data_IF_102420334218
#
_entry.id   IF_102420334218
#
_cell.length_a   1.000
_cell.length_b   1.000
_cell.length_c   1.000
_cell.angle_alpha   90.00
_cell.angle_beta   90.00
_cell.angle_gamma   90.00
#
_symmetry.space_group_name_H-M   'P 1'
#
loop_
_entity.id
_entity.type
_entity.pdbx_description
1 polymer ?
#
# COMPACT_ATOMS: atom_id res chain seq x y z
N UNK A 1 -19.62 61.58 24.35
CA UNK A 1 -20.25 60.34 24.17
C UNK A 1 -19.08 59.65 24.06
N UNK A 2 -19.29 58.59 25.06
CA UNK A 2 -18.21 57.69 24.71
C UNK A 2 -18.98 56.33 24.31
N UNK A 3 -18.42 56.31 22.53
CA UNK A 3 -18.66 55.37 22.24
C UNK A 3 -18.04 54.11 22.51
N UNK A 4 -19.01 52.95 23.72
CA UNK A 4 -18.89 51.89 24.04
C UNK A 4 -18.06 50.81 22.74
N UNK A 5 -16.84 50.89 22.17
CA UNK A 5 -16.49 49.74 21.43
C UNK A 5 -16.93 48.10 22.08
N UNK A 6 -17.48 47.62 21.67
CA UNK A 6 -18.24 46.83 22.18
C UNK A 6 -17.43 45.79 21.32
N UNK A 7 -16.49 45.17 21.68
CA UNK A 7 -15.42 44.00 20.76
C UNK A 7 -16.54 42.75 21.10
N UNK A 8 -16.88 42.39 19.79
CA UNK A 8 -17.92 41.10 19.75
C UNK A 8 -16.22 40.09 19.65
N UNK A 9 -16.00 39.30 20.34
CA UNK A 9 -15.53 38.20 20.86
C UNK A 9 -16.35 37.04 19.95
N UNK A 10 -15.59 36.55 18.95
CA UNK A 10 -16.12 35.36 17.77
C UNK A 10 -15.61 34.63 18.22
N UNK A 11 -17.11 33.46 18.63
CA UNK A 11 -16.26 32.25 19.36
C UNK A 11 -16.50 31.51 18.35
N UNK A 12 -15.44 30.91 17.66
CA UNK A 12 -15.69 29.33 17.32
C UNK A 12 -16.32 28.24 17.67
N UNK A 13 -17.44 27.56 17.97
CA UNK A 13 -17.65 27.05 18.38
C UNK A 13 -17.60 25.25 17.92
N UNK A 14 -16.97 24.53 17.75
CA UNK A 14 -16.92 22.91 17.16
C UNK A 14 -17.50 22.14 18.07
N UNK A 15 -18.37 21.45 17.46
CA UNK A 15 -19.34 20.52 18.40
C UNK A 15 -18.95 18.78 17.09
N UNK A 16 -18.33 18.26 17.86
CA UNK A 16 -17.96 17.36 17.87
C UNK A 16 -18.98 16.39 18.38
N UNK A 17 -19.53 15.21 17.44
CA UNK A 17 -20.05 14.18 17.69
C UNK A 17 -20.05 12.47 17.26
N UNK A 18 -20.14 12.13 18.31
CA UNK A 18 -19.54 10.24 18.08
C UNK A 18 -20.40 9.24 18.07
N UNK A 19 -20.45 8.61 17.28
CA UNK A 19 -21.60 7.75 16.47
C UNK A 19 -20.54 6.36 16.55
N UNK A 20 -21.57 5.21 17.34
CA UNK A 20 -21.35 3.95 17.00
C UNK A 20 -22.16 3.19 15.73
N UNK A 21 -21.51 2.70 15.05
CA UNK A 21 -22.07 2.12 13.40
C UNK A 21 -21.26 0.78 13.82
N UNK A 22 -21.98 -0.45 13.05
CA UNK A 22 -21.85 -1.11 13.26
C UNK A 22 -22.05 -1.94 11.68
N UNK A 23 -20.64 -2.41 10.85
CA UNK A 23 -21.41 -3.25 9.82
C UNK A 23 -21.09 -4.63 9.71
N UNK A 24 -21.86 -5.45 9.23
CA UNK A 24 -21.69 -6.93 9.04
C UNK A 24 -21.68 -7.41 7.37
N UNK A 25 -20.78 -8.18 7.54
CA UNK A 25 -20.76 -8.40 5.57
C UNK A 25 -19.82 -10.03 5.23
N UNK A 26 -20.19 -10.36 4.26
CA UNK A 26 -19.02 -11.48 3.62
C UNK A 26 -18.87 -11.32 2.24
N UNK A 27 -17.61 -11.28 2.05
CA UNK A 27 -16.88 -11.37 0.84
C UNK A 27 -16.21 -12.75 0.49
N UNK A 28 -16.35 -12.98 -1.16
CA UNK A 28 -15.95 -14.52 -1.78
C UNK A 28 -14.25 -14.19 -1.91
N UNK A 29 -13.47 -14.49 -1.83
CA UNK A 29 -12.12 -14.85 -2.53
C UNK A 29 -11.88 -15.31 -3.23
N UNK A 30 -11.16 -14.89 -4.23
CA UNK A 30 -10.80 -16.41 -5.62
C UNK A 30 -9.63 -15.61 -6.12
N UNK A 31 -8.58 -16.46 -5.90
CA UNK A 31 -7.32 -16.38 -6.92
C UNK A 31 -6.23 -15.08 -6.29
N UNK A 32 -6.79 -15.40 -4.96
CA UNK A 32 -5.20 -14.25 -4.15
C UNK A 32 -4.38 -14.62 -3.99
N UNK A 33 -3.10 -14.25 -4.85
CA UNK A 33 -1.82 -14.19 -5.14
C UNK A 33 -0.87 -14.81 -3.76
N UNK A 34 0.03 -15.05 -3.80
CA UNK A 34 1.13 -15.58 -2.31
C UNK A 34 2.20 -16.06 -2.74
N UNK A 35 3.23 -15.41 -2.95
CA UNK A 35 4.84 -15.67 -3.30
C UNK A 35 4.85 -17.12 -2.14
N UNK A 36 5.33 -17.86 -3.35
CA UNK A 36 5.82 -18.96 -2.39
C UNK A 36 7.48 -19.06 -2.83
N UNK A 37 7.97 -18.53 -2.71
CA UNK A 37 9.79 -18.31 -3.06
C UNK A 37 10.79 -17.41 -2.17
N UNK A 38 11.43 -17.92 -1.54
CA UNK A 38 12.27 -16.81 -0.62
C UNK A 38 13.41 -16.27 -0.91
N UNK A 39 13.56 -16.32 -2.92
CA UNK A 39 14.42 -15.86 -3.27
C UNK A 39 14.46 -14.75 -3.44
N UNK A 40 12.85 -13.93 -3.69
CA UNK A 40 12.22 -12.66 -3.65
C UNK A 40 11.89 -11.76 -2.65
N UNK A 41 11.67 -10.69 -2.41
CA UNK A 41 10.91 -10.29 -1.44
C UNK A 41 9.71 -10.17 -1.98
N UNK A 42 8.99 -10.27 -0.61
CA UNK A 42 7.94 -10.35 -0.90
C UNK A 42 7.32 -9.04 -1.10
N UNK A 43 7.49 -7.84 -0.77
CA UNK A 43 7.47 -6.45 -1.01
C UNK A 43 7.41 -6.14 -2.51
N UNK A 44 8.33 -6.81 -2.87
CA UNK A 44 8.52 -6.51 -4.50
C UNK A 44 7.51 -7.46 -5.49
N UNK A 45 7.20 -9.03 -5.32
CA UNK A 45 5.97 -9.55 -5.60
C UNK A 45 4.92 -9.47 -5.67
N UNK A 46 4.23 -8.74 -4.21
CA UNK A 46 3.19 -8.27 -3.92
C UNK A 46 2.72 -6.60 -4.93
N UNK A 47 3.97 -5.88 -5.19
CA UNK A 47 4.29 -5.09 -5.81
C UNK A 47 3.61 -4.62 -6.94
N UNK A 48 4.38 -5.65 -7.93
CA UNK A 48 4.17 -6.48 -9.06
C UNK A 48 2.15 -6.46 -10.13
N UNK A 49 1.41 -7.01 -9.00
CA UNK A 49 0.37 -7.57 -8.96
C UNK A 49 -0.39 -5.86 -9.70
N UNK A 50 -1.17 -6.16 -10.31
CA UNK A 50 -1.97 -7.88 -10.41
C UNK A 50 -1.52 -8.28 -12.29
N UNK A 51 -1.58 -9.90 -11.63
CA UNK A 51 -1.58 -10.88 -12.65
C UNK A 51 -2.84 -11.15 -13.53
N UNK A 52 -3.28 -11.46 -14.66
CA UNK A 52 -4.17 -11.88 -15.33
C UNK A 52 -4.54 -13.33 -15.24
N UNK A 53 -5.23 -13.88 -14.16
CA UNK A 53 -5.47 -15.36 -14.18
C UNK A 53 -6.03 -16.14 -14.82
N UNK A 54 -7.30 -14.69 -15.94
CA UNK A 54 -7.74 -16.10 -17.50
C UNK A 54 -6.74 -16.58 -18.20
N UNK A 55 -5.65 -15.89 -18.20
CA UNK A 55 -4.55 -16.45 -18.99
C UNK A 55 -3.98 -17.64 -18.50
N UNK A 56 -4.09 -18.31 -17.55
CA UNK A 56 -3.38 -19.42 -16.94
C UNK A 56 -3.64 -21.10 -17.57
N UNK A 57 -3.13 -21.56 -18.17
CA UNK A 57 -2.68 -22.25 -18.53
C UNK A 57 -2.32 -23.92 -17.87
N UNK A 58 -2.56 -24.97 -18.38
CA UNK A 58 -2.30 -26.15 -17.47
C UNK A 58 -1.11 -26.37 -17.69
N UNK A 59 0.04 -26.68 -16.65
CA UNK A 59 1.44 -26.66 -16.28
C UNK A 59 1.75 -27.84 -17.75
N UNK A 60 3.25 -27.57 -18.27
CA UNK A 60 3.61 -28.15 -19.17
C UNK A 60 5.49 -27.84 -19.00
N UNK A 61 6.75 -28.70 -18.90
CA UNK A 61 7.71 -28.41 -18.83
C UNK A 61 8.05 -27.82 -20.48
N UNK A 62 7.61 -28.14 -21.63
CA UNK A 62 7.50 -27.36 -22.62
C UNK A 62 7.42 -25.73 -22.93
N UNK A 63 6.73 -25.46 -21.68
CA UNK A 63 6.80 -23.98 -21.53
C UNK A 63 7.96 -23.26 -20.66
N UNK A 64 8.79 -24.35 -20.00
CA UNK A 64 9.77 -23.87 -19.50
C UNK A 64 11.28 -23.26 -20.50
N UNK A 65 11.57 -23.86 -21.37
CA UNK A 65 12.75 -23.44 -22.33
C UNK A 65 13.13 -22.21 -22.28
N UNK A 66 13.93 -21.52 -21.97
CA UNK A 66 14.12 -19.82 -22.33
C UNK A 66 13.75 -18.96 -21.17
N UNK A 67 13.42 -19.46 -20.02
CA UNK A 67 12.88 -19.27 -18.49
C UNK A 67 13.79 -19.90 -17.44
N UNK A 68 14.01 -18.86 -16.45
CA UNK A 68 14.56 -19.56 -15.15
C UNK A 68 13.09 -19.73 -14.65
N UNK A 69 12.83 -21.44 -14.43
CA UNK A 69 12.32 -21.68 -13.40
C UNK A 69 12.22 -22.01 -12.05
N UNK A 70 11.62 -21.06 -11.53
CA UNK A 70 11.73 -21.06 -9.93
C UNK A 70 10.43 -22.50 -8.86
N UNK A 71 10.99 -23.27 -8.36
CA UNK A 71 10.43 -23.95 -7.49
C UNK A 71 10.14 -23.74 -6.78
N UNK A 72 8.97 -23.50 -5.68
CA UNK A 72 8.66 -23.10 -4.44
C UNK A 72 9.75 -23.58 -3.33
N UNK A 73 9.34 -23.10 -2.72
CA UNK A 73 10.54 -22.98 -1.35
C UNK A 73 9.38 -22.96 0.43
N UNK A 74 8.72 -22.05 -0.09
CA UNK A 74 7.84 -21.30 1.25
C UNK A 74 6.35 -22.88 0.83
N UNK A 75 6.35 -23.12 2.15
CA UNK A 75 4.98 -24.42 2.72
C UNK A 75 3.48 -23.40 2.26
N UNK A 76 2.77 -23.92 1.78
CA UNK A 76 1.09 -23.55 1.95
C UNK A 76 1.22 -23.33 3.17
N UNK A 77 1.52 -23.73 4.60
CA UNK A 77 1.18 -23.09 6.16
C UNK A 77 2.03 -21.76 6.40
N UNK A 78 3.23 -21.83 5.94
CA UNK A 78 3.62 -20.70 6.35
C UNK A 78 3.23 -19.30 5.53
N UNK A 79 2.80 -19.37 4.09
CA UNK A 79 2.24 -18.72 2.84
C UNK A 79 0.66 -18.34 3.84
N UNK A 80 0.32 -18.84 4.09
CA UNK A 80 -1.60 -19.51 5.23
C UNK A 80 -1.41 -17.85 5.51
N UNK A 81 -1.03 -17.48 6.66
CA UNK A 81 -0.53 -16.08 7.21
C UNK A 81 -0.91 -14.84 6.83
N UNK A 82 -0.36 -14.53 5.14
CA UNK A 82 -0.13 -13.97 4.70
C UNK A 82 -1.77 -13.82 3.83
N UNK A 83 -1.81 -15.00 3.68
CA UNK A 83 -3.35 -14.89 2.80
C UNK A 83 -4.58 -14.66 3.44
N UNK A 84 -4.38 -15.11 4.68
CA UNK A 84 -5.56 -14.69 5.50
C UNK A 84 -5.63 -13.07 6.29
N UNK A 85 -4.45 -12.55 6.38
CA UNK A 85 -4.23 -11.21 6.53
C UNK A 85 -4.72 -10.33 5.54
N UNK A 86 -4.79 -10.60 4.01
CA UNK A 86 -4.66 -10.13 2.66
C UNK A 86 -5.95 -9.82 2.76
N UNK A 87 -6.55 -11.18 3.22
CA UNK A 87 -8.39 -11.36 2.96
C UNK A 87 -9.33 -10.34 4.25
N UNK A 88 -8.10 -10.20 5.45
CA UNK A 88 -8.96 -9.61 6.25
C UNK A 88 -8.77 -8.26 6.26
N UNK A 89 -8.03 -7.79 6.06
CA UNK A 89 -7.52 -6.38 5.61
C UNK A 89 -8.63 -5.65 4.06
N UNK A 90 -8.64 -6.46 3.53
CA UNK A 90 -9.89 -6.18 2.01
C UNK A 90 -11.05 -6.48 2.69
N UNK A 91 -11.59 -7.30 3.76
CA UNK A 91 -12.82 -7.42 4.12
C UNK A 91 -13.12 -6.34 5.00
N UNK A 92 -12.06 -5.64 6.18
CA UNK A 92 -12.10 -4.69 6.95
C UNK A 92 -12.10 -3.33 6.19
N UNK A 93 -11.65 -3.24 5.11
CA UNK A 93 -11.34 -2.35 4.53
C UNK A 93 -13.10 -2.44 3.59
N UNK A 94 -13.44 -2.86 2.88
CA UNK A 94 -14.64 -3.04 1.81
C UNK A 94 -15.95 -2.77 3.38
N UNK A 95 -16.12 -3.16 4.30
CA UNK A 95 -16.50 -2.34 5.37
C UNK A 95 -16.52 -1.03 5.47
N UNK A 96 -15.15 -0.35 5.78
CA UNK A 96 -15.02 0.45 6.19
C UNK A 96 -15.82 1.92 4.86
N UNK A 97 -15.40 1.38 4.16
CA UNK A 97 -16.06 2.10 2.83
C UNK A 97 -17.49 2.44 3.20
N UNK A 98 -17.64 1.28 3.33
CA UNK A 98 -19.78 1.38 3.38
C UNK A 98 -19.41 2.38 4.43
N UNK A 99 -18.76 3.02 5.21
CA UNK A 99 -19.05 4.43 6.10
C UNK A 99 -18.79 5.58 5.48
N UNK A 100 -19.98 5.94 4.88
CA UNK A 100 -19.69 6.95 4.73
C UNK A 100 -20.66 8.68 5.19
N UNK A 101 -20.11 10.34 5.46
CA UNK A 101 -20.70 11.09 5.94
C UNK A 101 -20.28 11.53 7.22
N UNK A 102 -18.77 10.29 7.52
CA UNK A 102 -18.48 11.13 8.73
C UNK A 102 -17.20 11.82 8.40
N UNK A 103 -16.61 12.45 9.29
CA UNK A 103 -15.18 13.04 9.41
C UNK A 103 -13.40 12.10 9.30
N UNK A 104 -14.28 11.34 10.20
CA UNK A 104 -12.92 10.41 10.13
C UNK A 104 -13.91 8.80 10.87
N UNK A 105 -13.49 7.76 10.71
CA UNK A 105 -13.64 6.33 11.08
C UNK A 105 -12.88 5.34 11.63
N UNK A 106 -12.91 5.09 13.00
CA UNK A 106 -11.68 4.41 13.85
C UNK A 106 -12.88 3.12 13.56
N UNK A 107 -11.40 2.28 13.78
CA UNK A 107 -12.47 0.69 14.12
C UNK A 107 -12.47 0.53 15.55
N UNK A 108 -13.34 0.32 15.96
CA UNK A 108 -13.33 -0.23 17.59
C UNK A 108 -13.14 -1.43 18.05
N UNK A 109 -13.77 -2.50 16.86
CA UNK A 109 -13.65 -3.64 17.18
C UNK A 109 -13.36 -4.36 15.82
N UNK A 110 -13.28 -5.64 15.78
CA UNK A 110 -12.77 -6.62 14.61
C UNK A 110 -13.01 -8.06 14.90
N UNK A 111 -14.53 -8.87 13.62
CA UNK A 111 -14.54 -9.85 14.40
C UNK A 111 -14.59 -10.30 12.77
N UNK A 112 -13.92 -11.45 12.04
CA UNK A 112 -13.62 -11.78 10.91
C UNK A 112 -13.29 -13.38 10.82
N UNK A 113 -14.14 -14.20 10.65
CA UNK A 113 -14.57 -15.59 10.73
C UNK A 113 -13.62 -15.89 8.87
N UNK A 114 -12.81 -16.54 9.04
CA UNK A 114 -12.12 -17.15 7.24
C UNK A 114 -12.81 -18.85 7.35
N UNK A 115 -13.38 -18.91 6.66
CA UNK A 115 -13.17 -20.24 5.35
C UNK A 115 -12.08 -20.10 4.65
N UNK A 116 -11.50 -21.50 4.93
CA UNK A 116 -9.98 -21.49 4.03
C UNK A 116 -10.31 -22.36 2.59
N UNK A 117 -10.22 -22.15 1.22
CA UNK A 117 -10.75 -22.35 -0.09
C UNK A 117 -9.73 -24.12 -0.23
N UNK A 118 -9.08 -23.62 -1.41
CA UNK A 118 -8.35 -24.64 -1.90
C UNK A 118 -7.18 -23.98 -2.83
N UNK A 119 -5.56 -24.06 -2.29
CA UNK A 119 -4.69 -23.72 -2.91
C UNK A 119 -4.20 -24.05 -4.25
N UNK A 120 -3.72 -23.34 -5.29
CA UNK A 120 -3.31 -23.91 -6.45
C UNK A 120 -1.24 -23.21 -6.59
N UNK A 121 -0.06 -23.73 -7.06
CA UNK A 121 0.68 -23.33 -7.73
C UNK A 121 0.65 -22.84 -8.99
N UNK A 122 0.97 -21.66 -9.02
CA UNK A 122 0.90 -21.19 -10.72
C UNK A 122 2.39 -20.69 -10.63
N UNK A 123 3.30 -20.94 -11.81
CA UNK A 123 3.97 -19.95 -12.30
C UNK A 123 3.55 -18.92 -13.00
N UNK A 124 4.20 -18.10 -12.87
CA UNK A 124 3.79 -16.09 -13.39
C UNK A 124 4.87 -15.61 -13.73
N UNK A 125 5.02 -15.00 -14.84
CA UNK A 125 6.08 -14.55 -15.54
C UNK A 125 6.65 -13.57 -14.56
N UNK A 126 7.95 -13.20 -14.76
CA UNK A 126 8.32 -12.37 -14.10
C UNK A 126 10.20 -11.59 -14.65
N UNK A 127 10.00 -10.73 -14.81
CA UNK A 127 11.36 -10.30 -15.20
C UNK A 127 11.90 -9.50 -14.36
N UNK A 128 12.82 -10.21 -13.70
CA UNK A 128 14.23 -9.51 -12.50
C UNK A 128 15.19 -9.24 -12.84
N UNK A 129 15.71 -7.55 -12.39
CA UNK A 129 17.25 -7.64 -12.92
C UNK A 129 17.26 -6.93 -11.63
N UNK A 130 18.67 -7.58 -11.66
CA UNK A 130 19.78 -7.30 -9.98
C UNK A 130 21.00 -6.29 -11.02
N UNK A 131 21.17 -5.12 -9.66
CA UNK A 131 22.01 -4.23 -10.56
C UNK A 131 23.01 -4.00 -9.48
N UNK A 132 23.97 -3.46 -9.68
CA UNK A 132 25.15 -3.15 -8.01
C UNK A 132 25.64 -1.37 -8.58
N UNK A 133 25.27 -0.83 -7.63
CA UNK A 133 25.66 1.25 -7.88
C UNK A 133 26.38 1.30 -6.43
N UNK A 134 27.51 1.77 -6.64
CA UNK A 134 28.52 2.19 -5.54
C UNK A 134 28.13 1.19 -4.85
N UNK A 135 28.35 0.02 -4.56
CA UNK A 135 29.01 -1.67 -3.89
C UNK A 135 27.70 -1.80 -3.43
N UNK A 136 26.15 -1.15 -3.66
CA UNK A 136 25.07 -1.73 -2.95
C UNK A 136 24.18 -2.59 -4.04
N UNK A 137 23.65 -3.66 -3.83
CA UNK A 137 22.94 -4.44 -4.55
C UNK A 137 21.62 -3.16 -5.09
N UNK A 138 21.02 -3.57 -5.48
CA UNK A 138 19.41 -3.17 -6.40
C UNK A 138 18.54 -4.14 -7.41
N UNK A 139 17.47 -4.39 -6.50
CA UNK A 139 16.74 -5.31 -7.11
C UNK A 139 15.48 -4.96 -7.96
N UNK A 140 15.12 -5.21 -9.05
CA UNK A 140 13.93 -4.71 -9.70
C UNK A 140 13.24 -5.97 -10.70
N UNK A 141 12.24 -6.15 -10.06
CA UNK A 141 11.37 -6.99 -10.58
C UNK A 141 9.90 -6.22 -11.52
N UNK A 142 9.58 -6.87 -12.37
CA UNK A 142 8.45 -6.56 -13.43
C UNK A 142 7.86 -7.39 -13.94
N UNK A 143 6.35 -7.45 -13.40
CA UNK A 143 5.17 -7.74 -14.24
C UNK A 143 5.41 -8.32 -15.88
N UNK A 144 5.14 -9.62 -16.18
CA UNK A 144 5.41 -10.04 -17.22
C UNK A 144 4.53 -10.01 -18.48
N UNK A 145 3.44 -9.76 -17.62
CA UNK A 145 1.96 -9.46 -18.08
C UNK A 145 1.35 -8.02 -18.98
N UNK A 146 2.06 -7.63 -17.47
CA UNK A 146 1.71 -5.78 -17.60
C UNK A 146 2.34 -5.22 -17.84
N UNK A 147 3.89 -5.11 -17.53
CA UNK A 147 4.93 -4.29 -17.59
C UNK A 147 5.03 -3.61 -16.62
N UNK A 148 4.41 -3.85 -15.17
CA UNK A 148 4.57 -2.65 -13.90
C UNK A 148 5.67 -3.08 -13.65
N UNK A 149 6.86 -2.35 -13.48
CA UNK A 149 8.37 -2.45 -12.66
C UNK A 149 7.96 -1.62 -11.21
N UNK A 150 8.71 -2.70 -10.94
CA UNK A 150 9.06 -1.84 -9.43
C UNK A 150 10.60 -2.43 -8.80
N UNK A 151 11.11 -1.35 -8.10
CA UNK A 151 12.42 -1.67 -8.02
C UNK A 151 13.17 -0.73 -6.68
N UNK A 152 14.16 -0.76 -5.83
CA UNK A 152 14.80 0.08 -5.23
C UNK A 152 15.69 1.06 -5.73
N UNK A 153 15.37 2.23 -6.27
CA UNK A 153 15.91 3.12 -6.45
C UNK A 153 16.82 4.17 -5.38
N UNK A 154 18.68 3.86 -6.08
CA UNK A 154 19.34 4.74 -4.93
C UNK A 154 18.87 6.18 -5.12
N UNK A 155 18.64 6.62 -3.89
CA UNK A 155 18.41 7.83 -3.20
C UNK A 155 19.06 8.64 -3.22
N UNK A 156 19.77 9.53 -3.67
CA UNK A 156 21.03 11.40 -3.79
C UNK A 156 20.34 11.80 -2.08
N UNK A 157 20.80 11.34 -0.91
CA UNK A 157 20.53 12.25 -0.20
C UNK A 157 20.92 13.38 -0.28
N UNK A 158 21.93 13.74 -0.57
CA UNK A 158 22.87 15.17 -0.77
C UNK A 158 21.83 16.25 -1.65
N UNK A 159 21.49 15.29 -2.76
CA UNK A 159 20.32 16.11 -3.59
C UNK A 159 19.10 16.62 -3.22
N UNK A 160 18.18 15.28 -2.50
CA UNK A 160 17.28 15.44 -1.58
C UNK A 160 17.18 16.66 -0.63
N UNK A 161 18.32 16.96 0.24
CA UNK A 161 18.45 17.65 1.36
C UNK A 161 18.59 19.33 0.93
N UNK A 162 19.76 18.91 -0.30
CA UNK A 162 19.74 20.48 -0.86
C UNK A 162 18.30 21.02 -1.93
N UNK A 163 17.74 20.32 -1.90
CA UNK A 163 16.11 20.47 -2.86
C UNK A 163 15.31 21.16 -1.89
N UNK A 164 15.34 20.32 -0.92
CA UNK A 164 14.55 20.20 0.92
C UNK A 164 14.86 21.48 1.19
N UNK A 165 16.07 22.07 1.62
CA UNK A 165 16.86 23.43 1.85
C UNK A 165 16.27 24.62 1.07
N UNK A 166 16.62 24.27 -0.32
CA UNK A 166 15.59 25.31 -1.53
C UNK A 166 14.65 25.44 -1.26
N UNK A 167 13.59 24.79 -1.03
CA UNK A 167 12.14 24.91 -1.07
C UNK A 167 11.73 25.68 0.23
N UNK A 168 12.18 24.77 1.16
CA UNK A 168 11.59 25.46 2.62
C UNK A 168 12.56 26.34 3.53
N UNK A 169 13.61 27.08 3.13
CA UNK A 169 14.12 28.27 3.51
C UNK A 169 13.24 29.47 2.86
N UNK A 170 13.29 29.63 1.84
CA UNK A 170 12.07 30.48 0.80
C UNK A 170 10.61 30.53 1.51
N UNK A 171 10.15 29.27 1.81
CA UNK A 171 8.65 29.18 1.94
C UNK A 171 8.55 29.52 3.56
N UNK A 172 9.36 29.48 4.38
CA UNK A 172 9.47 29.87 6.03
C UNK A 172 9.72 31.30 6.06
N UNK A 173 10.46 31.98 4.83
CA UNK A 173 10.82 33.33 5.29
C UNK A 173 9.53 33.92 4.57
N UNK A 174 8.85 33.28 3.66
CA UNK A 174 7.43 33.92 3.16
C UNK A 174 6.34 33.98 4.13
N UNK A 175 6.28 32.53 5.08
CA UNK A 175 5.35 32.80 5.91
C UNK A 175 5.27 33.63 7.02
N UNK A 176 6.75 33.51 7.48
CA UNK A 176 6.91 34.64 8.80
C UNK A 176 6.72 36.16 8.62
N UNK A 177 7.07 36.20 7.24
CA UNK A 177 6.89 37.73 6.58
C UNK A 177 4.86 38.11 6.51
N UNK A 178 4.58 36.66 5.89
CA UNK A 178 2.75 36.98 6.43
C UNK A 178 2.47 37.45 7.91
N UNK A 179 2.79 36.18 8.65
CA UNK A 179 2.52 36.29 9.97
C UNK A 179 2.79 37.96 10.35
N UNK A 180 3.76 38.17 10.55
CA UNK A 180 4.10 39.38 10.63
C UNK A 180 3.42 41.01 10.23
N UNK A 181 2.95 40.61 9.21
CA UNK A 181 2.08 41.55 8.51
C UNK A 181 0.58 41.57 9.16
N UNK A 182 -0.06 40.31 9.16
CA UNK A 182 -0.86 39.78 10.05
C UNK A 182 -1.19 40.17 11.32
N UNK A 183 -0.58 39.90 12.14
CA UNK A 183 -0.20 40.86 13.74
C UNK A 183 0.53 42.15 13.77
#
# INVERSE_FOLDING_TARGET
>A
SAASDVYKRQYEITETRHYHVVRAGSLAFEKIPVDASSKMPDDHMDSIEPFDYAQLRPFSTAYLPGYLADKYDVTIDDSRDRADTRCRETLAQALRDTVTGYGACVTEREDIALRRGKVHYALLPVWMLSTKWRGQDFLFAMNGQTGKLVGDLPTDRGRFWGMFAAIAAPLTVALTAILQFLL
#
